data_IF_623200290092
#
_entry.id   IF_623200290092
#
_cell.length_a   1.000
_cell.length_b   1.000
_cell.length_c   1.000
_cell.angle_alpha   90.00
_cell.angle_beta   90.00
_cell.angle_gamma   90.00
#
_symmetry.space_group_name_H-M   'P 1'
#
loop_
_entity.id
_entity.type
_entity.pdbx_description
1 polymer ?
#
# COMPACT_ATOMS: atom_id res chain seq x y z
N UNK A 1 -0.56 -7.23 12.01
CA UNK A 1 -1.92 -7.22 11.21
C UNK A 1 -2.98 -6.32 11.80
N UNK A 2 -3.81 -5.85 11.34
CA UNK A 2 -4.49 -4.79 12.02
C UNK A 2 -5.54 -5.21 12.98
N UNK A 3 -5.89 -4.52 14.14
CA UNK A 3 -6.92 -5.36 14.69
C UNK A 3 -8.40 -4.99 13.87
N UNK A 4 -9.24 -5.02 14.65
CA UNK A 4 -10.54 -5.02 13.86
C UNK A 4 -11.19 -3.42 14.79
N UNK A 5 -10.88 -3.01 15.94
CA UNK A 5 -11.23 -1.85 16.06
C UNK A 5 -10.03 -1.18 15.30
N UNK A 6 -8.90 -1.00 15.11
CA UNK A 6 -7.75 -0.63 13.88
C UNK A 6 -8.59 0.04 12.78
N UNK A 7 -9.53 -1.11 12.02
CA UNK A 7 -10.02 -1.22 10.64
C UNK A 7 -10.80 -0.34 10.59
N UNK A 8 -11.72 -0.26 11.49
CA UNK A 8 -12.75 0.53 11.87
C UNK A 8 -12.94 2.20 11.80
N UNK A 9 -11.29 2.51 12.49
CA UNK A 9 -11.35 3.99 12.32
C UNK A 9 -9.97 4.64 11.23
N UNK A 10 -9.67 3.26 10.70
CA UNK A 10 -8.49 3.62 9.97
C UNK A 10 -8.65 4.50 8.63
N UNK A 11 -9.93 4.65 8.11
CA UNK A 11 -10.52 5.61 7.17
C UNK A 11 -10.68 6.90 8.18
N UNK A 12 -11.00 6.55 9.09
CA UNK A 12 -11.60 8.60 9.76
C UNK A 12 -10.54 9.31 10.56
N UNK A 13 -9.31 8.21 10.29
CA UNK A 13 -7.95 8.73 10.36
C UNK A 13 -7.42 9.37 9.31
N UNK A 14 -8.00 9.17 8.37
CA UNK A 14 -7.54 9.80 7.55
C UNK A 14 -6.44 9.10 6.51
N UNK A 15 -6.35 7.98 6.60
CA UNK A 15 -5.04 7.33 6.00
C UNK A 15 -5.94 6.78 4.60
N UNK A 16 -6.82 6.86 4.31
CA UNK A 16 -7.53 6.77 2.90
C UNK A 16 -7.03 7.82 2.12
N UNK A 17 -5.95 8.65 2.48
CA UNK A 17 -5.70 9.91 1.73
C UNK A 17 -4.12 9.21 1.07
N UNK A 18 -4.04 8.50 1.80
CA UNK A 18 -2.75 7.96 0.56
C UNK A 18 -2.81 7.01 -0.44
N UNK A 19 -3.75 6.43 -0.38
CA UNK A 19 -4.22 5.37 -1.67
C UNK A 19 -5.07 6.76 -2.71
N UNK A 20 -6.03 7.32 -1.99
CA UNK A 20 -6.52 8.71 -2.86
C UNK A 20 -5.46 9.27 -3.78
N UNK A 21 -4.19 9.55 -3.09
CA UNK A 21 -3.64 11.06 -3.63
C UNK A 21 -2.27 10.34 -4.64
N UNK A 22 -2.12 8.80 -4.50
CA UNK A 22 -1.75 7.44 -5.33
C UNK A 22 -2.62 7.44 -6.30
N UNK A 23 -3.70 7.22 -6.19
CA UNK A 23 -4.64 6.81 -7.65
C UNK A 23 -4.39 7.69 -8.65
N UNK A 24 -4.70 9.39 -7.89
CA UNK A 24 -4.48 10.12 -8.92
C UNK A 24 -3.34 10.49 -10.23
N UNK A 25 -2.43 10.26 -9.19
CA UNK A 25 -1.02 10.29 -9.68
C UNK A 25 -0.98 8.95 -10.24
N UNK A 26 -1.22 7.80 -10.22
CA UNK A 26 -0.88 6.63 -11.27
C UNK A 26 -2.30 6.58 -12.42
N UNK A 27 -3.31 7.52 -12.42
CA UNK A 27 -3.92 7.59 -13.43
C UNK A 27 -3.15 9.10 -14.15
N UNK A 28 -2.92 10.18 -13.58
CA UNK A 28 -2.06 10.91 -14.17
C UNK A 28 -0.88 10.35 -14.89
N UNK A 29 -0.07 9.29 -14.23
CA UNK A 29 0.96 8.97 -14.67
C UNK A 29 0.90 7.83 -16.43
N UNK A 30 -0.28 7.13 -15.90
CA UNK A 30 -1.07 6.48 -17.19
C UNK A 30 -1.13 7.32 -18.27
N UNK A 31 -2.09 8.17 -18.32
CA UNK A 31 -2.07 9.05 -19.62
C UNK A 31 -1.25 9.88 -19.96
N UNK A 32 -0.45 10.21 -19.14
CA UNK A 32 1.34 10.78 -19.55
C UNK A 32 1.98 9.87 -20.48
N UNK A 33 2.24 8.39 -20.39
CA UNK A 33 2.58 7.69 -20.57
C UNK A 33 1.57 6.84 -21.72
N UNK A 34 0.99 7.17 -22.36
CA UNK A 34 -0.02 6.72 -23.20
C UNK A 34 -0.26 5.27 -23.10
N UNK A 35 -0.51 4.81 -21.81
CA UNK A 35 -0.92 3.16 -21.68
C UNK A 35 -2.01 2.93 -21.12
N UNK A 36 -2.39 2.24 -21.21
CA UNK A 36 -4.07 1.55 -21.02
C UNK A 36 -4.08 0.12 -20.83
N UNK A 37 -4.84 0.49 -19.65
CA UNK A 37 -5.28 -1.11 -18.64
C UNK A 37 -6.33 -1.02 -18.72
N UNK A 38 -7.15 -2.60 -19.08
CA UNK A 38 -8.13 -2.43 -18.98
C UNK A 38 -8.79 -3.58 -17.34
N UNK A 39 -7.72 -3.89 -16.84
CA UNK A 39 -7.68 -4.72 -15.76
C UNK A 39 -6.47 -4.53 -14.46
N UNK A 40 -6.94 -4.46 -13.17
CA UNK A 40 -5.95 -4.07 -12.20
C UNK A 40 -6.48 -5.30 -11.25
N UNK A 41 -5.54 -5.26 -10.16
CA UNK A 41 -5.27 -5.97 -9.01
C UNK A 41 -4.41 -5.08 -7.79
N UNK A 42 -5.28 -4.98 -6.71
CA UNK A 42 -4.42 -4.30 -5.80
C UNK A 42 -3.83 -5.03 -4.54
N UNK A 43 -2.40 -5.52 -4.29
CA UNK A 43 -1.88 -5.69 -3.52
C UNK A 43 -2.14 -5.16 -1.66
N UNK A 44 -2.53 -5.93 -0.96
CA UNK A 44 -2.81 -4.95 0.45
C UNK A 44 -3.71 -3.68 0.48
N UNK A 45 -4.66 -4.04 -0.28
CA UNK A 45 -5.88 -2.84 -0.77
C UNK A 45 -6.20 -2.54 0.18
N UNK A 46 -6.27 -2.66 1.31
CA UNK A 46 -7.41 -2.12 2.18
C UNK A 46 -8.58 -1.97 2.33
N UNK A 47 -9.14 -0.79 2.43
CA UNK A 47 -10.35 -0.44 2.63
C UNK A 47 -10.96 -0.53 1.61
N UNK A 48 -10.21 -0.73 -0.11
CA UNK A 48 -10.60 -0.63 -0.87
C UNK A 48 -10.62 0.51 -2.00
N UNK A 49 -9.85 1.91 -1.78
CA UNK A 49 -9.93 3.01 -1.93
C UNK A 49 -9.75 3.38 -3.32
N UNK A 50 -8.29 2.62 -3.33
CA UNK A 50 -7.80 2.85 -4.86
C UNK A 50 -8.65 1.54 -5.61
N UNK A 51 -8.90 0.62 -4.97
CA UNK A 51 -9.75 -0.22 -6.30
C UNK A 51 -11.09 0.72 -6.56
N UNK A 52 -11.59 1.19 -5.77
CA UNK A 52 -12.99 2.21 -6.11
C UNK A 52 -12.49 3.32 -7.08
N UNK A 53 -11.61 3.40 -6.67
CA UNK A 53 -10.53 4.99 -8.04
C UNK A 53 -10.47 4.53 -9.42
N UNK A 54 -10.08 3.27 -9.26
CA UNK A 54 -9.60 2.40 -10.52
C UNK A 54 -11.19 1.87 -11.12
N UNK A 55 -11.88 1.60 -10.68
CA UNK A 55 -13.48 1.36 -11.07
C UNK A 55 -13.86 2.25 -11.72
N UNK A 56 -13.98 3.75 -11.16
CA UNK A 56 -14.61 4.66 -10.86
C UNK A 56 -14.21 5.42 -12.69
N UNK A 57 -12.92 4.99 -12.83
CA UNK A 57 -12.01 5.22 -14.31
C UNK A 57 -11.75 3.95 -15.81
N UNK A 58 -13.04 3.17 -15.12
CA UNK A 58 -13.34 2.24 -16.40
C UNK A 58 -12.33 0.94 -16.35
N UNK A 59 -11.52 0.66 -15.48
CA UNK A 59 -10.82 -0.01 -15.63
C UNK A 59 -11.35 -1.45 -14.15
N UNK A 60 -11.17 -2.42 -15.09
CA UNK A 60 -12.03 -3.71 -13.91
C UNK A 60 -11.12 -3.82 -13.27
N UNK A 61 -11.31 -3.90 -11.85
CA UNK A 61 -10.26 -4.21 -10.82
C UNK A 61 -10.21 -4.94 -9.62
N UNK A 62 -9.41 -5.82 -8.78
CA UNK A 62 -9.68 -6.55 -7.70
C UNK A 62 -9.31 -5.88 -6.92
N UNK A 63 -9.38 -6.55 -5.51
CA UNK A 63 -8.62 -6.78 -4.31
C UNK A 63 -8.17 -7.27 -3.35
N UNK A 64 -6.88 -7.48 -2.70
CA UNK A 64 -7.02 -8.70 -1.75
C UNK A 64 -6.33 -7.68 -0.41
N UNK A 65 -6.45 -8.10 1.05
CA UNK A 65 -5.75 -7.45 1.48
C UNK A 65 -5.66 -8.93 2.69
N UNK A 66 -4.48 -8.90 3.88
CA UNK A 66 -4.48 -9.86 4.68
C UNK A 66 -5.34 -9.94 6.25
N UNK A 67 -5.99 -8.95 6.06
CA UNK A 67 -6.99 -8.60 7.46
C UNK A 67 -8.28 -8.26 6.69
N UNK A 68 -8.79 -9.32 7.09
CA UNK A 68 -10.50 -9.66 7.17
C UNK A 68 -11.24 -8.51 7.55
N UNK A 69 -11.01 -7.66 8.00
CA UNK A 69 -11.87 -6.67 9.13
C UNK A 69 -11.53 -5.39 7.50
N UNK A 70 -10.43 -5.15 6.77
CA UNK A 70 -10.11 -4.06 5.89
C UNK A 70 -11.08 -4.55 4.97
N UNK A 71 -11.25 -5.94 4.80
CA UNK A 71 -11.75 -6.40 3.13
C UNK A 71 -13.36 -6.48 3.41
N UNK A 72 -13.75 -6.23 4.62
CA UNK A 72 -14.89 -6.55 5.14
C UNK A 72 -15.68 -4.90 4.67
N UNK A 73 -15.12 -4.04 4.96
CA UNK A 73 -15.20 -2.30 5.14
C UNK A 73 -15.15 -2.32 3.28
N UNK A 74 -13.74 -2.62 2.70
CA UNK A 74 -13.81 -2.45 1.00
C UNK A 74 -14.97 -3.20 0.45
N UNK A 75 -15.84 -4.36 0.88
CA UNK A 75 -16.66 -4.90 0.49
C UNK A 75 -18.31 -4.23 0.22
N UNK A 76 -18.52 -3.49 1.79
CA UNK A 76 -19.07 -2.27 1.89
C UNK A 76 -19.21 -1.67 1.05
N UNK A 77 -17.95 -1.18 1.01
CA UNK A 77 -17.20 0.19 0.07
C UNK A 77 -17.90 0.11 -1.51
N UNK A 78 -17.49 -1.10 -2.26
CA UNK A 78 -17.78 -1.53 -3.29
C UNK A 78 -18.17 -3.00 -3.51
N UNK A 79 -19.41 -3.07 -3.40
CA UNK A 79 -19.96 -4.79 -2.95
C UNK A 79 -19.70 -5.29 -4.82
N UNK A 80 -19.10 -4.65 -5.90
CA UNK A 80 -19.58 -5.14 -7.09
C UNK A 80 -17.93 -5.54 -7.77
N UNK A 81 -17.34 -5.01 -6.69
CA UNK A 81 -15.64 -5.22 -6.77
C UNK A 81 -15.50 -6.74 -5.74
N UNK A 82 -14.55 -7.65 -6.83
CA UNK A 82 -14.07 -8.92 -6.27
C UNK A 82 -12.91 -8.81 -4.98
N UNK A 83 -12.88 -9.40 -4.35
CA UNK A 83 -11.85 -8.82 -3.18
C UNK A 83 -12.10 -9.59 -2.19
N UNK A 84 -10.58 -10.33 -1.87
CA UNK A 84 -10.08 -12.11 -1.31
C UNK A 84 -9.40 -11.26 -0.06
N UNK A 85 -9.66 -12.46 1.12
CA UNK A 85 -8.76 -12.26 2.15
C UNK A 85 -7.56 -13.18 2.26
N UNK A 86 -6.55 -12.56 1.73
CA UNK A 86 -5.30 -13.36 1.46
C UNK A 86 -3.93 -13.06 1.99
N UNK A 87 -2.70 -13.79 2.08
CA UNK A 87 -1.54 -13.77 1.91
C UNK A 87 -0.75 -13.03 0.95
N UNK A 88 -0.11 -11.68 0.48
CA UNK A 88 0.01 -11.91 -0.78
C UNK A 88 1.46 -12.55 -0.84
N UNK A 89 2.51 -12.90 -0.04
CA UNK A 89 3.42 -13.62 -0.14
C UNK A 89 2.80 -15.26 -1.16
N UNK A 90 1.93 -15.56 -0.59
CA UNK A 90 1.14 -17.41 -1.41
C UNK A 90 -0.05 -16.70 -1.73
N UNK A 91 0.01 -15.56 -2.70
CA UNK A 91 -1.45 -15.03 -3.11
C UNK A 91 -1.23 -15.40 -4.71
N UNK A 92 -2.36 -16.36 -5.41
CA UNK A 92 -2.15 -16.53 -6.96
C UNK A 92 -4.00 -16.73 -7.07
N UNK A 93 -4.00 -15.28 -7.91
CA UNK A 93 -5.68 -15.29 -8.72
C UNK A 93 -5.60 -15.84 -10.11
N UNK A 94 -7.36 -16.14 -9.88
CA UNK A 94 -7.34 -17.18 -10.98
C UNK A 94 -7.20 -16.39 -12.21
N UNK A 95 -7.19 -15.28 -12.41
CA UNK A 95 -6.56 -14.15 -13.80
C UNK A 95 -5.27 -13.38 -13.60
N UNK A 96 -4.89 -12.69 -14.98
CA UNK A 96 -4.09 -12.00 -14.93
C UNK A 96 -4.83 -10.59 -14.87
N UNK A 97 -3.97 -10.11 -14.88
CA UNK A 97 -4.02 -8.25 -14.89
C UNK A 97 -2.84 -7.39 -15.90
N UNK A 98 -3.39 -6.61 -16.28
CA UNK A 98 -2.65 -5.38 -17.17
C UNK A 98 -1.71 -4.68 -16.30
N UNK A 99 -2.03 -4.08 -14.62
CA UNK A 99 -1.91 -3.41 -13.90
C UNK A 99 -1.82 -4.21 -12.52
N UNK A 100 -1.18 -4.20 -11.90
CA UNK A 100 -0.88 -4.77 -10.03
C UNK A 100 -0.19 -3.58 -9.21
N UNK A 101 -0.44 -3.18 -8.64
CA UNK A 101 -0.74 -1.99 -7.61
C UNK A 101 -0.25 -3.11 -5.98
N UNK A 102 0.72 -2.33 -5.18
CA UNK A 102 1.13 -2.47 -3.76
C UNK A 102 1.16 -0.91 -3.43
N UNK A 103 0.63 -0.38 -2.35
CA UNK A 103 0.54 0.87 -1.82
C UNK A 103 0.51 1.19 -0.24
N UNK A 104 0.75 2.31 0.12
CA UNK A 104 1.03 2.14 1.67
C UNK A 104 1.87 1.32 2.23
N UNK A 105 3.29 1.79 1.55
CA UNK A 105 4.21 1.34 2.72
C UNK A 105 4.31 -0.16 2.73
N UNK A 106 2.89 -0.87 2.09
CA UNK A 106 2.30 -2.43 1.91
C UNK A 106 3.37 -3.56 2.61
N UNK A 107 4.49 -3.12 1.17
CA UNK A 107 5.52 -3.69 1.12
C UNK A 107 7.12 -3.71 2.46
N UNK A 108 6.16 -3.10 3.42
CA UNK A 108 7.53 -2.56 4.67
C UNK A 108 7.38 -3.33 5.62
N UNK A 109 5.77 -3.66 5.75
CA UNK A 109 5.29 -5.07 6.46
C UNK A 109 5.64 -6.38 6.28
N UNK A 110 6.83 -6.68 5.11
CA UNK A 110 7.65 -8.10 4.82
C UNK A 110 8.80 -7.96 5.59
N UNK A 111 9.06 -8.81 6.36
CA UNK A 111 10.60 -8.47 7.09
C UNK A 111 11.54 -9.07 6.51
N UNK A 112 10.91 -9.83 5.94
CA UNK A 112 12.59 -11.18 4.91
C UNK A 112 12.14 -10.73 3.53
N UNK A 113 13.51 -10.17 2.91
CA UNK A 113 13.54 -10.22 1.16
C UNK A 113 13.03 -11.40 0.61
N UNK A 114 13.68 -12.65 0.92
CA UNK A 114 13.12 -13.92 0.26
C UNK A 114 11.61 -13.84 0.18
N UNK A 115 10.39 -13.63 1.17
CA UNK A 115 9.36 -12.92 1.13
C UNK A 115 9.05 -12.20 0.03
N UNK A 116 9.45 -11.11 -0.07
CA UNK A 116 9.61 -9.77 -1.36
C UNK A 116 9.48 -10.42 -2.46
N UNK A 117 10.95 -11.20 -2.82
CA UNK A 117 11.30 -12.02 -3.81
C UNK A 117 10.40 -12.84 -4.23
N UNK A 118 9.48 -13.76 -3.42
CA UNK A 118 8.08 -14.69 -3.86
C UNK A 118 7.31 -13.87 -4.01
N UNK A 119 6.76 -12.64 -3.71
CA UNK A 119 5.99 -11.54 -3.97
C UNK A 119 6.10 -11.19 -5.44
N UNK A 120 7.23 -11.00 -5.61
CA UNK A 120 7.52 -10.26 -7.05
C UNK A 120 7.26 -11.73 -8.25
N UNK A 121 7.91 -12.91 -7.62
CA UNK A 121 7.61 -13.69 -8.61
C UNK A 121 6.41 -13.96 -9.22
N UNK A 122 5.55 -14.01 -8.39
CA UNK A 122 3.91 -14.16 -8.11
C UNK A 122 3.46 -13.74 -8.57
N UNK A 123 3.63 -11.93 -8.74
CA UNK A 123 3.19 -11.05 -9.80
C UNK A 123 3.59 -11.11 -11.04
N UNK A 124 4.85 -11.46 -11.43
CA UNK A 124 5.13 -11.59 -12.61
C UNK A 124 4.81 -12.66 -13.25
N UNK A 125 3.92 -13.84 -12.67
CA UNK A 125 3.33 -14.69 -12.74
C UNK A 125 1.68 -14.46 -13.54
N UNK A 126 0.98 -13.44 -12.70
CA UNK A 126 -0.07 -13.30 -12.80
C UNK A 126 -0.36 -11.98 -13.42
N UNK A 127 1.01 -11.54 -14.21
CA UNK A 127 1.01 -10.23 -14.87
C UNK A 127 0.70 -10.45 -16.35
N UNK A 128 -0.29 -9.87 -16.89
CA UNK A 128 0.16 -10.05 -18.55
C UNK A 128 1.22 -9.49 -19.53
N UNK A 129 1.38 -9.95 -20.39
CA UNK A 129 2.84 -9.29 -20.90
C UNK A 129 2.85 -8.29 -21.21
N UNK A 130 3.86 -7.31 -20.83
CA UNK A 130 4.45 -5.74 -21.06
C UNK A 130 3.06 -5.11 -20.06
N UNK A 131 2.51 -6.04 -19.14
CA UNK A 131 1.60 -5.10 -17.98
C UNK A 131 2.90 -4.59 -16.89
N UNK A 132 2.36 -4.03 -15.96
CA UNK A 132 3.17 -3.15 -14.85
C UNK A 132 2.79 -3.49 -13.49
N UNK A 133 3.68 -3.02 -12.60
CA UNK A 133 3.84 -3.61 -11.24
C UNK A 133 4.17 -2.53 -10.67
N UNK A 134 3.25 -1.52 -9.90
CA UNK A 134 3.66 0.26 -9.63
C UNK A 134 3.18 -0.02 -7.95
N UNK A 135 4.13 0.53 -7.30
CA UNK A 135 4.40 0.03 -5.72
C UNK A 135 4.91 1.54 -5.27
N UNK A 136 4.69 1.58 -4.20
CA UNK A 136 5.86 2.44 -3.63
C UNK A 136 6.88 1.72 -2.04
N UNK A 137 7.87 2.12 -1.09
CA UNK A 137 8.43 1.78 -0.14
C UNK A 137 8.48 3.01 0.44
N UNK A 138 8.74 2.80 1.71
CA UNK A 138 8.92 3.90 3.10
C UNK A 138 10.55 4.88 2.21
N UNK A 139 10.42 5.60 2.03
CA UNK A 139 11.51 6.90 2.21
C UNK A 139 12.05 6.88 3.32
N UNK A 140 13.35 6.15 4.21
CA UNK A 140 13.58 6.44 5.59
C UNK A 140 14.14 7.91 5.66
N UNK A 141 14.63 8.23 4.80
CA UNK A 141 15.01 9.82 5.09
C UNK A 141 14.11 11.02 5.10
N UNK A 142 12.58 10.42 5.14
CA UNK A 142 11.91 11.48 5.37
C UNK A 142 10.77 10.79 6.42
N UNK A 143 11.05 9.74 7.01
CA UNK A 143 10.66 9.36 8.37
C UNK A 143 11.13 10.35 9.49
N UNK A 144 9.86 11.24 10.19
CA UNK A 144 10.10 12.02 11.63
C UNK A 144 10.01 11.17 12.34
N UNK A 145 11.16 10.48 13.39
CA UNK A 145 11.05 10.17 14.23
C UNK A 145 10.43 11.47 15.55
N UNK A 146 9.56 10.64 16.50
CA UNK A 146 9.29 11.42 17.60
C UNK A 146 7.78 11.49 18.17
N UNK A 147 7.66 12.33 18.87
CA UNK A 147 5.82 12.19 19.59
C UNK A 147 6.03 11.89 20.94
N UNK A 148 4.86 11.94 21.21
CA UNK A 148 3.28 11.82 20.94
C UNK A 148 3.23 12.82 20.33
N UNK A 149 2.64 12.98 18.94
CA UNK A 149 2.07 13.77 18.29
C UNK A 149 -0.25 13.40 18.38
N UNK A 150 -0.34 14.37 18.85
CA UNK A 150 -1.68 14.41 18.66
C UNK A 150 -2.40 15.06 17.94
N UNK A 151 -3.87 14.26 17.80
CA UNK A 151 -4.76 14.47 16.66
C UNK A 151 -5.96 14.09 17.25
N UNK A 152 -7.18 14.91 16.91
CA UNK A 152 -8.17 15.39 17.40
C UNK A 152 -9.48 14.62 16.24
N UNK A 153 -9.83 13.63 16.26
CA UNK A 153 -11.07 12.59 15.11
C UNK A 153 -12.06 13.51 15.18
N UNK A 154 -12.52 13.62 16.42
CA UNK A 154 -13.78 14.46 16.23
C UNK A 154 -14.08 15.03 17.70
N UNK A 155 -15.00 15.94 18.34
CA UNK A 155 -15.11 16.06 19.54
C UNK A 155 -14.61 14.84 21.07
N UNK A 156 -15.35 13.97 20.49
CA UNK A 156 -14.96 12.60 21.80
C UNK A 156 -13.66 11.87 21.42
N UNK A 157 -13.02 11.41 19.99
CA UNK A 157 -12.50 10.54 20.05
C UNK A 157 -10.55 11.30 19.48
N UNK A 158 -9.92 11.30 20.18
CA UNK A 158 -8.64 11.33 20.16
C UNK A 158 -7.78 10.47 19.72
N UNK A 159 -6.26 10.86 19.19
CA UNK A 159 -5.59 9.92 18.63
C UNK A 159 -4.00 10.30 19.31
N UNK A 160 -2.91 9.43 19.53
CA UNK A 160 -1.86 9.69 19.67
C UNK A 160 -0.58 8.98 18.74
N UNK A 161 -0.04 9.35 17.93
CA UNK A 161 1.06 8.73 17.02
C UNK A 161 2.53 9.08 17.85
N UNK A 162 3.13 7.99 18.08
CA UNK A 162 4.38 7.64 18.47
C UNK A 162 5.39 7.15 17.70
N UNK A 163 6.32 7.66 16.99
CA UNK A 163 7.09 6.99 15.52
C UNK A 163 8.53 6.76 16.02
N UNK A 164 8.73 5.57 16.23
CA UNK A 164 10.41 5.50 16.53
C UNK A 164 11.49 4.25 16.23
N UNK A 165 12.30 4.05 16.51
CA UNK A 165 13.55 2.80 15.71
C UNK A 165 13.35 1.85 16.75
N UNK A 166 12.90 0.66 16.67
CA UNK A 166 13.59 0.12 17.78
C UNK A 166 15.28 -0.97 17.64
N UNK A 167 15.50 -1.65 18.52
CA UNK A 167 17.07 -2.54 18.39
C UNK A 167 17.36 -2.81 16.78
N UNK A 168 16.32 -3.73 16.51
CA UNK A 168 16.78 -3.92 14.96
C UNK A 168 16.56 -3.08 14.10
N UNK A 169 16.63 -1.99 13.91
CA UNK A 169 16.33 -0.52 13.27
C UNK A 169 15.19 -0.65 12.21
N UNK A 170 13.35 -1.19 12.93
CA UNK A 170 12.59 -1.54 12.20
C UNK A 170 12.20 0.39 12.62
N UNK A 171 11.34 0.82 11.86
CA UNK A 171 10.46 1.85 12.16
C UNK A 171 9.02 1.31 12.52
N UNK A 172 8.86 2.35 13.63
CA UNK A 172 7.38 1.59 14.88
C UNK A 172 6.28 2.75 14.62
N UNK A 173 5.25 2.48 14.78
CA UNK A 173 4.06 3.25 14.68
C UNK A 173 3.40 3.06 15.57
N UNK A 174 3.13 3.52 16.35
CA UNK A 174 2.61 3.28 17.89
C UNK A 174 1.12 4.45 17.97
N UNK A 175 0.27 3.85 17.72
CA UNK A 175 -1.35 4.45 17.73
C UNK A 175 -1.86 4.32 18.95
N UNK A 176 -2.36 5.47 19.94
CA UNK A 176 -3.19 5.02 20.75
C UNK A 176 -4.50 6.25 20.69
N UNK A 177 -5.29 4.92 21.05
CA UNK A 177 -6.59 5.92 20.92
C UNK A 177 -7.57 6.18 22.23
N UNK A 178 -7.92 7.21 22.55
CA UNK A 178 -9.21 7.77 23.17
C UNK A 178 -10.72 7.92 22.84
N UNK A 179 -11.91 7.63 23.92
CA UNK A 179 -12.39 8.03 23.73
C UNK A 179 -13.15 8.84 24.53
N UNK A 180 -13.98 10.23 24.44
CA UNK A 180 -13.90 11.38 25.61
C UNK A 180 -13.03 10.98 27.38
N UNK A 181 -11.87 10.74 26.85
CA UNK A 181 -10.52 10.90 27.69
C UNK A 181 -10.21 9.57 28.23
N UNK A 182 -10.88 8.39 27.91
CA UNK A 182 -10.55 7.37 28.18
C UNK A 182 -10.24 6.54 27.48
N UNK A 183 -8.84 5.73 27.69
CA UNK A 183 -8.36 4.81 26.90
C UNK A 183 -9.02 3.86 26.14
N UNK A 184 -9.22 3.71 24.92
CA UNK A 184 -9.52 2.20 24.29
C UNK A 184 -9.05 1.43 23.57
N UNK A 185 -7.62 1.68 22.78
CA UNK A 185 -7.07 0.67 21.75
C UNK A 185 -5.21 1.28 22.36
N UNK A 186 -4.97 0.77 21.78
CA UNK A 186 -3.09 0.72 21.02
C UNK A 186 -2.68 -0.29 20.31
N UNK A 187 -2.18 0.02 19.54
CA UNK A 187 -1.59 -0.93 18.56
C UNK A 187 -0.41 -0.52 17.77
N UNK A 188 0.73 -0.92 17.64
CA UNK A 188 1.97 -1.16 17.08
C UNK A 188 2.28 -1.25 15.99
N UNK A 189 2.33 -1.09 14.49
CA UNK A 189 2.59 -1.26 13.30
C UNK A 189 4.00 -0.93 12.79
N UNK A 190 4.57 -2.40 13.05
CA UNK A 190 6.00 -2.70 12.55
C UNK A 190 6.39 -2.46 11.28
N UNK A 191 7.17 -1.97 10.59
CA UNK A 191 7.91 -2.06 9.47
C UNK A 191 9.32 -2.30 9.14
N UNK A 192 10.11 -2.54 8.17
CA UNK A 192 11.57 -2.79 7.96
C UNK A 192 11.52 -1.83 6.34
N UNK A 193 12.46 -0.85 6.37
CA UNK A 193 12.79 0.14 5.53
C UNK A 193 13.83 -1.08 4.77
N UNK A 194 13.48 -0.83 3.82
CA UNK A 194 14.13 -1.59 2.02
C UNK A 194 15.01 -0.61 1.51
N UNK A 195 15.74 -1.09 1.36
CA UNK A 195 17.29 -0.05 0.12
C UNK A 195 16.32 -0.13 -1.01
N UNK A 196 16.14 0.34 -1.72
CA UNK A 196 15.40 0.75 -3.17
C UNK A 196 16.10 0.19 -4.02
N UNK A 197 17.73 0.29 -4.09
CA UNK A 197 18.06 -0.34 -5.03
C UNK A 197 18.18 -1.81 -5.09
N UNK A 198 18.33 -2.37 -3.99
CA UNK A 198 18.06 -3.89 -3.31
C UNK A 198 16.68 -4.42 -3.96
N UNK A 199 15.76 -3.90 -3.94
CA UNK A 199 13.99 -3.61 -4.49
C UNK A 199 14.27 -4.11 -5.51
N UNK A 200 14.90 -3.12 -6.20
CA UNK A 200 14.90 -3.08 -7.68
C UNK A 200 15.76 -4.13 -8.62
N UNK A 201 17.06 -4.63 -7.65
CA UNK A 201 17.73 -5.51 -8.05
C UNK A 201 17.36 -6.87 -8.11
N UNK A 202 16.07 -6.94 -6.90
CA UNK A 202 15.14 -8.79 -6.83
C UNK A 202 14.02 -8.50 -7.82
N UNK A 203 13.52 -6.88 -8.13
CA UNK A 203 12.35 -7.63 -9.60
C UNK A 203 13.29 -7.63 -11.10
N UNK A 204 14.81 -6.86 -11.31
CA UNK A 204 15.10 -7.65 -12.31
C UNK A 204 15.58 -8.86 -12.06
N UNK A 205 16.15 -9.30 -11.00
CA UNK A 205 15.81 -11.34 -10.97
C UNK A 205 14.66 -11.90 -11.15
N UNK A 206 13.66 -11.61 -10.86
CA UNK A 206 12.34 -11.75 -11.29
C UNK A 206 11.84 -11.45 -12.90
N UNK A 207 12.76 -11.41 -13.20
CA UNK A 207 12.23 -11.03 -15.17
C UNK A 207 11.40 -9.66 -15.55
N UNK A 208 11.62 -8.71 -13.99
CA UNK A 208 10.99 -7.18 -14.99
C UNK A 208 11.86 -6.46 -14.79
N UNK A 209 11.36 -5.16 -16.24
CA UNK A 209 12.70 -4.36 -16.60
C UNK A 209 11.94 -2.54 -15.52
N UNK A 210 12.90 -2.63 -14.74
CA UNK A 210 12.18 -1.59 -13.99
C UNK A 210 12.50 -0.38 -14.43
N UNK A 211 11.91 0.32 -14.77
CA UNK A 211 11.11 1.77 -15.45
C UNK A 211 11.92 3.12 -14.76
N UNK A 212 11.11 3.08 -13.56
CA UNK A 212 11.41 4.52 -12.38
C UNK A 212 11.85 3.79 -11.38
N UNK A 213 12.34 4.48 -10.32
CA UNK A 213 12.59 4.71 -8.80
C UNK A 213 13.13 5.57 -8.45
N UNK A 214 11.93 6.21 -8.21
CA UNK A 214 12.35 7.61 -7.63
C UNK A 214 11.37 7.89 -6.30
N UNK A 215 11.57 9.00 -5.78
CA UNK A 215 10.63 10.16 -4.28
C UNK A 215 9.20 10.62 -5.21
N UNK A 216 9.21 10.34 -6.55
CA UNK A 216 7.71 10.51 -7.21
C UNK A 216 7.47 9.65 -8.29
N UNK A 217 6.15 9.62 -8.27
CA UNK A 217 5.59 9.24 -9.41
C UNK A 217 5.41 10.13 -10.87
N UNK A 218 5.41 11.77 -10.56
CA UNK A 218 5.21 12.73 -11.48
C UNK A 218 6.30 13.61 -10.88
N UNK A 219 6.50 14.24 -12.43
CA UNK A 219 8.14 15.02 -11.79
C UNK A 219 7.45 16.48 -11.24
N UNK A 220 6.17 16.81 -11.50
CA UNK A 220 6.23 17.54 -10.90
C UNK A 220 5.72 17.63 -9.32
N UNK A 221 5.24 16.91 -8.61
CA UNK A 221 4.83 16.32 -7.65
C UNK A 221 6.12 15.75 -6.98
N UNK A 222 6.34 16.56 -5.56
CA UNK A 222 7.11 15.38 -4.72
C UNK A 222 6.77 15.20 -3.69
N UNK A 223 6.63 13.81 -3.50
CA UNK A 223 5.77 13.05 -2.23
C UNK A 223 7.11 12.79 -1.23
N UNK A 224 7.40 13.36 -0.17
CA UNK A 224 8.59 13.26 0.52
C UNK A 224 8.68 11.40 1.28
N UNK A 225 8.02 11.02 1.88
CA UNK A 225 7.75 10.12 2.56
C UNK A 225 7.65 8.85 1.72
N UNK A 226 7.75 8.56 1.10
CA UNK A 226 7.73 6.94 0.12
C UNK A 226 8.56 7.54 -1.00
N UNK A 227 9.36 6.12 -1.91
CA UNK A 227 10.22 5.98 -2.87
C UNK A 227 9.31 5.14 -4.06
N UNK A 228 8.19 5.42 -5.05
CA UNK A 228 7.81 5.03 -6.27
C UNK A 228 8.78 4.31 -6.99
N UNK A 229 8.40 2.89 -7.51
CA UNK A 229 8.79 2.05 -8.47
C UNK A 229 7.71 1.39 -9.25
N UNK A 230 8.11 1.72 -10.67
CA UNK A 230 7.49 0.94 -11.61
C UNK A 230 8.56 -0.03 -12.43
N UNK A 231 7.80 -1.37 -12.53
CA UNK A 231 8.29 -2.21 -12.89
C UNK A 231 7.39 -2.90 -14.00
N UNK A 232 8.14 -3.06 -15.45
CA UNK A 232 7.01 -3.40 -16.66
C UNK A 232 7.48 -5.30 -16.45
N UNK A 233 6.40 -6.31 -16.84
CA UNK A 233 6.99 -7.43 -17.18
C UNK A 233 7.03 -7.63 -18.82
N UNK A 234 8.30 -8.15 -19.34
CA UNK A 234 8.49 -8.36 -20.46
C UNK A 234 8.46 -9.02 -21.18
#
# INVERSE_FOLDING_TARGET
MYSDVFCKVYNEFGWNYVPEAFGEQLLAWLRKNEITIKTSLDLACGTGVLCEIMQKNGIMTAGMDFSEGMIAIARERTPEIPYDVADMVQYQPEKNFDLVTCTGDALNHIMELTDIEKIFKNVYEYLNEGGYFIFDILNEEEVSLGGPFTFDYNETVQGEFLIFRDEKGHINLKVTVYENGEYQFEEIITEVVHDPQVICGLLQKCGFEVLKCADHLLEEERHGTAWFIVAKKL
#
